data_IF_414408539407
#
_entry.id   IF_414408539407
#
_cell.length_a   1.000
_cell.length_b   1.000
_cell.length_c   1.000
_cell.angle_alpha   90.00
_cell.angle_beta   90.00
_cell.angle_gamma   90.00
#
_symmetry.space_group_name_H-M   'P 1'
#
loop_
_entity.id
_entity.type
_entity.pdbx_description
1 polymer ?
#
# COMPACT_ATOMS: atom_id res chain seq x y z
N UNK A 1 -28.64 12.90 87.04
CA UNK A 1 -27.48 12.98 86.19
C UNK A 1 -28.38 12.55 85.00
N UNK A 2 -28.40 13.12 83.64
CA UNK A 2 -29.04 12.82 82.62
C UNK A 2 -27.45 12.81 81.84
N UNK A 3 -27.42 11.61 80.90
CA UNK A 3 -26.32 11.34 80.20
C UNK A 3 -26.97 11.83 78.35
N UNK A 4 -25.85 12.77 77.88
CA UNK A 4 -25.88 13.04 76.94
C UNK A 4 -25.81 12.56 75.77
N UNK A 5 -26.06 12.00 74.68
CA UNK A 5 -25.93 10.98 73.80
C UNK A 5 -24.37 11.68 72.85
N UNK A 6 -23.59 10.92 72.94
CA UNK A 6 -22.54 11.43 72.06
C UNK A 6 -22.74 10.90 70.23
N UNK A 7 -22.79 11.63 69.37
CA UNK A 7 -23.10 11.90 68.08
C UNK A 7 -21.84 11.31 67.42
N UNK A 8 -21.62 10.36 66.80
CA UNK A 8 -20.65 10.66 65.83
C UNK A 8 -20.47 10.74 64.19
N UNK A 9 -20.18 11.62 64.34
CA UNK A 9 -20.25 11.92 62.24
C UNK A 9 -18.80 11.09 62.01
N UNK A 10 -19.30 10.16 61.07
CA UNK A 10 -18.76 9.08 60.24
C UNK A 10 -18.78 10.42 58.77
N UNK A 11 -17.74 10.30 58.31
CA UNK A 11 -17.06 10.67 57.44
C UNK A 11 -16.67 9.92 56.27
N UNK A 12 -17.54 9.66 55.30
CA UNK A 12 -17.15 9.00 54.04
C UNK A 12 -16.16 9.89 52.82
N UNK A 13 -15.24 9.26 52.61
CA UNK A 13 -14.13 9.74 51.81
C UNK A 13 -14.65 9.20 50.80
N UNK A 14 -16.18 9.66 49.93
CA UNK A 14 -15.95 9.06 48.35
C UNK A 14 -14.53 9.46 47.30
N UNK A 15 -13.86 8.36 47.46
CA UNK A 15 -12.60 8.26 46.48
C UNK A 15 -13.72 8.45 45.40
N UNK A 16 -13.37 9.30 44.60
CA UNK A 16 -13.99 9.46 43.13
C UNK A 16 -12.46 8.90 42.42
N UNK A 17 -12.88 7.49 42.30
CA UNK A 17 -11.08 7.47 41.32
C UNK A 17 -11.76 7.81 39.83
N UNK A 18 -11.16 8.76 38.92
CA UNK A 18 -11.27 9.17 37.83
C UNK A 18 -10.46 7.88 36.88
N UNK A 19 -11.40 6.91 36.28
CA UNK A 19 -10.93 6.16 35.46
C UNK A 19 -10.79 6.75 34.32
N UNK A 20 -9.81 7.50 34.02
CA UNK A 20 -9.91 7.55 32.27
C UNK A 20 -9.99 6.84 31.91
N UNK A 21 -11.05 6.57 30.87
CA UNK A 21 -11.00 5.76 29.95
C UNK A 21 -9.90 5.24 29.04
N UNK A 22 -9.29 3.91 29.02
CA UNK A 22 -7.98 3.53 27.97
C UNK A 22 -8.64 3.88 26.35
N UNK A 23 -7.28 4.59 26.34
CA UNK A 23 -8.10 5.42 25.01
C UNK A 23 -7.65 3.94 23.79
N UNK A 24 -8.95 3.76 22.80
CA UNK A 24 -8.59 3.17 21.95
C UNK A 24 -7.49 2.38 20.89
N UNK A 25 -7.21 1.82 20.54
CA UNK A 25 -5.82 1.21 19.81
C UNK A 25 -6.37 2.08 17.96
N UNK A 26 -5.10 2.76 17.76
CA UNK A 26 -5.07 3.81 16.77
C UNK A 26 -4.21 3.74 15.16
N UNK A 27 -4.69 2.33 14.76
CA UNK A 27 -3.45 3.09 13.54
C UNK A 27 -2.73 3.95 12.04
N UNK A 28 -2.26 4.01 11.97
CA UNK A 28 -1.86 5.33 11.07
C UNK A 28 -0.55 4.67 10.41
N UNK A 29 -1.16 4.65 8.99
CA UNK A 29 -0.31 4.06 7.66
C UNK A 29 0.16 5.12 6.90
N UNK A 30 0.78 5.44 6.47
CA UNK A 30 1.62 6.51 5.11
C UNK A 30 2.55 5.69 4.58
N UNK A 31 1.83 5.34 3.28
CA UNK A 31 2.71 4.92 2.17
C UNK A 31 3.23 5.64 0.97
N UNK A 32 4.65 5.50 1.15
CA UNK A 32 5.48 6.55 0.29
C UNK A 32 5.86 5.88 -0.85
N UNK A 33 5.21 6.32 -1.98
CA UNK A 33 4.66 6.00 -3.26
C UNK A 33 6.69 5.65 -3.95
N UNK A 34 6.81 4.19 -4.30
CA UNK A 34 8.07 4.05 -5.05
C UNK A 34 9.01 4.14 -4.10
N UNK A 35 9.43 4.34 -3.09
CA UNK A 35 10.26 4.46 -1.81
C UNK A 35 11.21 2.89 -2.40
N UNK A 36 12.13 2.84 -2.52
CA UNK A 36 13.43 1.45 -2.54
C UNK A 36 13.16 1.88 -0.74
N UNK A 37 13.46 0.02 -0.51
CA UNK A 37 14.36 -0.38 0.40
C UNK A 37 16.01 0.38 0.88
N UNK A 38 16.58 0.82 0.18
CA UNK A 38 17.94 0.62 0.30
C UNK A 38 18.07 2.21 0.54
N UNK A 39 16.98 3.16 0.93
CA UNK A 39 17.49 4.77 1.16
C UNK A 39 18.08 4.37 2.77
N UNK A 40 18.39 3.58 3.39
CA UNK A 40 18.59 3.55 4.91
C UNK A 40 20.29 3.91 4.31
N UNK A 41 20.93 3.32 2.96
CA UNK A 41 22.47 3.84 2.49
C UNK A 41 22.40 5.28 2.30
N UNK A 42 21.31 6.45 2.59
CA UNK A 42 21.60 7.73 2.49
C UNK A 42 21.72 7.98 4.20
N UNK A 43 22.72 8.59 4.76
CA UNK A 43 22.82 9.47 5.63
C UNK A 43 21.61 10.45 6.36
N UNK A 44 21.65 11.19 6.86
CA UNK A 44 20.61 11.82 7.54
C UNK A 44 19.36 11.91 7.23
N UNK A 45 18.88 10.29 7.74
CA UNK A 45 17.49 9.99 7.42
C UNK A 45 16.68 10.07 8.94
N UNK A 46 17.02 11.07 10.07
CA UNK A 46 16.69 10.56 11.34
C UNK A 46 15.57 10.52 11.96
N UNK A 47 14.10 10.46 10.97
CA UNK A 47 12.84 10.38 11.16
C UNK A 47 12.52 8.88 11.15
N UNK A 48 13.15 8.21 10.13
CA UNK A 48 13.56 6.91 9.48
C UNK A 48 14.22 5.77 10.68
N UNK A 49 15.38 6.81 11.07
CA UNK A 49 16.44 6.04 12.13
C UNK A 49 15.61 5.80 13.66
N UNK A 50 14.71 7.20 13.60
CA UNK A 50 14.38 6.80 15.21
C UNK A 50 13.17 5.64 14.93
N UNK A 51 12.28 5.87 14.07
CA UNK A 51 11.73 4.88 13.74
C UNK A 51 12.40 2.99 13.83
N UNK A 52 13.63 2.98 13.36
CA UNK A 52 13.82 1.85 13.08
C UNK A 52 15.26 1.67 14.90
N UNK A 53 15.05 2.48 15.33
CA UNK A 53 15.35 2.13 16.66
C UNK A 53 14.89 1.84 18.00
N UNK A 54 13.67 2.43 18.25
CA UNK A 54 12.35 2.74 19.00
C UNK A 54 11.51 1.76 18.54
N UNK A 55 11.58 1.24 17.60
CA UNK A 55 10.82 0.73 16.79
C UNK A 55 10.77 -0.50 15.96
N UNK A 56 10.25 -0.95 15.01
CA UNK A 56 10.01 -1.64 13.92
C UNK A 56 10.43 -0.94 12.88
N UNK A 57 12.08 -2.52 11.95
CA UNK A 57 12.26 -2.14 10.48
C UNK A 57 12.46 -3.29 10.00
N UNK A 58 11.47 -3.83 8.73
CA UNK A 58 11.82 -4.84 7.87
C UNK A 58 13.07 -4.64 7.04
N UNK A 59 13.97 -5.68 6.88
CA UNK A 59 15.10 -5.69 5.73
C UNK A 59 14.59 -5.25 4.59
N UNK A 60 13.37 -5.74 4.33
CA UNK A 60 12.63 -5.14 2.68
C UNK A 60 11.15 -5.48 3.06
N UNK A 61 10.33 -4.81 2.28
CA UNK A 61 9.09 -5.17 1.87
C UNK A 61 9.21 -5.58 0.68
N UNK A 62 8.33 -6.93 0.48
CA UNK A 62 8.32 -7.66 -0.98
C UNK A 62 7.09 -7.04 -1.37
N UNK A 63 6.83 -6.53 -3.05
CA UNK A 63 5.50 -6.29 -3.51
C UNK A 63 5.12 -7.22 -3.69
N UNK A 64 3.45 -7.24 -4.45
CA UNK A 64 3.04 -8.10 -5.28
C UNK A 64 3.51 -7.91 -6.85
N UNK A 65 3.42 -8.72 -7.44
CA UNK A 65 3.33 -9.01 -8.75
C UNK A 65 2.24 -8.42 -9.82
N UNK A 66 2.31 -7.41 -10.62
CA UNK A 66 2.88 -6.76 -11.11
C UNK A 66 3.81 -5.56 -10.00
N UNK A 67 4.71 -5.08 -9.85
CA UNK A 67 5.23 -4.75 -8.59
C UNK A 67 4.41 -2.70 -9.14
N UNK A 68 3.42 -2.63 -9.03
CA UNK A 68 3.01 -1.46 -9.65
C UNK A 68 2.26 -0.93 -8.50
N UNK A 69 1.67 0.81 -8.58
CA UNK A 69 0.97 1.61 -7.97
C UNK A 69 -0.44 1.08 -7.28
N UNK A 70 -0.93 0.56 -8.28
CA UNK A 70 -2.69 -0.07 -7.99
C UNK A 70 -2.93 -1.17 -7.42
N UNK A 71 -2.18 -2.40 -7.70
CA UNK A 71 -2.26 -3.44 -7.43
C UNK A 71 -1.21 -3.30 -6.09
N UNK A 72 0.08 -2.91 -5.64
CA UNK A 72 0.29 -2.93 -4.39
C UNK A 72 -0.45 -1.80 -3.02
N UNK A 73 -0.87 -0.76 -3.48
CA UNK A 73 -1.75 -0.48 -2.75
C UNK A 73 -2.97 -1.21 -2.34
N UNK A 74 -3.74 -1.98 -2.66
CA UNK A 74 -5.04 -2.48 -3.10
C UNK A 74 -4.75 -3.98 -2.19
N UNK A 75 -3.13 -4.54 -2.50
CA UNK A 75 -2.82 -5.47 -1.95
C UNK A 75 -2.73 -5.35 -0.26
N UNK A 76 -1.85 -4.26 -0.27
CA UNK A 76 -1.44 -3.75 1.30
C UNK A 76 -2.97 -3.27 2.05
N UNK A 77 -3.94 -3.06 1.12
CA UNK A 77 -5.47 -2.88 1.81
C UNK A 77 -6.39 -4.05 2.10
N UNK A 78 -6.39 -4.92 1.25
CA UNK A 78 -7.01 -6.07 1.15
C UNK A 78 -6.15 -7.60 2.11
N UNK A 79 -5.00 -7.24 1.77
CA UNK A 79 -4.53 -8.57 2.50
C UNK A 79 -4.23 -9.96 1.69
N UNK A 80 -4.20 -9.59 -0.25
CA UNK A 80 -4.73 -10.56 -1.17
C UNK A 80 -3.90 -10.49 -2.20
N UNK A 81 -3.18 -11.25 -3.02
CA UNK A 81 -2.46 -10.78 -3.99
C UNK A 81 -3.33 -10.10 -5.38
N UNK A 82 -2.67 -9.62 -6.17
CA UNK A 82 -3.59 -8.78 -7.52
C UNK A 82 -4.68 -10.17 -8.36
N UNK A 83 -4.41 -11.44 -7.99
CA UNK A 83 -5.38 -12.52 -8.95
C UNK A 83 -6.78 -12.77 -8.42
N UNK A 84 -6.81 -12.37 -6.94
CA UNK A 84 -8.04 -12.37 -5.80
C UNK A 84 -8.29 -11.22 -5.69
N UNK A 85 -7.99 -9.66 -5.34
CA UNK A 85 -8.10 -8.57 -5.87
C UNK A 85 -9.01 -8.08 -6.76
N UNK A 86 -8.56 -8.51 -7.85
CA UNK A 86 -8.57 -8.67 -9.49
C UNK A 86 -8.16 -7.36 -10.32
N UNK A 87 -6.83 -6.27 -9.06
CA UNK A 87 -6.40 -5.04 -10.02
C UNK A 87 -5.45 -5.12 -10.11
N UNK A 88 -5.10 -6.32 -11.74
CA UNK A 88 -3.67 -6.47 -12.33
C UNK A 88 -2.52 -5.33 -12.45
N UNK A 89 -3.07 -3.78 -12.72
CA UNK A 89 -2.57 -2.86 -13.19
C UNK A 89 -2.78 -1.76 -12.95
N UNK A 90 -2.52 -0.21 -13.01
CA UNK A 90 -2.63 0.62 -12.95
C UNK A 90 -4.34 1.29 -13.61
N UNK A 91 -4.01 0.24 -15.04
CA UNK A 91 -5.07 0.65 -16.24
C UNK A 91 -5.09 -1.37 -17.08
N UNK A 92 -6.21 -1.81 -16.72
CA UNK A 92 -6.24 -3.25 -17.05
C UNK A 92 -7.65 -2.91 -17.89
N UNK A 93 -7.80 -4.58 -18.86
CA UNK A 93 -9.15 -5.02 -19.78
C UNK A 93 -9.66 -5.90 -18.83
N UNK A 94 -10.85 -5.52 -18.62
CA UNK A 94 -11.80 -6.35 -18.33
C UNK A 94 -12.23 -7.54 -19.45
N UNK A 95 -12.43 -9.03 -19.80
CA UNK A 95 -13.28 -9.44 -20.94
C UNK A 95 -14.48 -9.28 -20.40
N UNK A 96 -15.52 -8.79 -19.99
CA UNK A 96 -16.76 -8.79 -19.53
C UNK A 96 -17.20 -7.04 -19.32
N UNK A 97 -16.38 -6.42 -19.36
CA UNK A 97 -17.12 -5.18 -19.04
C UNK A 97 -16.17 -4.17 -19.56
N UNK A 98 -15.10 -4.34 -20.36
CA UNK A 98 -14.13 -3.57 -20.81
C UNK A 98 -12.77 -3.00 -20.00
N UNK A 99 -12.68 -1.85 -20.99
CA UNK A 99 -10.81 -1.07 -20.31
C UNK A 99 -11.48 -0.34 -19.31
N UNK A 100 -10.87 -0.32 -18.34
CA UNK A 100 -10.41 0.76 -17.13
C UNK A 100 -8.94 1.45 -17.09
N UNK A 101 -9.18 2.60 -17.03
CA UNK A 101 -7.72 3.43 -16.75
C UNK A 101 -7.97 4.12 -15.84
N UNK A 102 -7.17 3.89 -14.58
CA UNK A 102 -6.90 4.60 -13.55
C UNK A 102 -8.28 4.56 -12.74
N UNK A 103 -9.26 3.11 -12.64
CA UNK A 103 -10.71 3.37 -12.15
C UNK A 103 -10.34 3.74 -10.06
N UNK A 104 -11.32 4.68 -10.31
CA UNK A 104 -11.79 5.22 -8.96
C UNK A 104 -12.92 4.36 -8.18
N UNK A 105 -13.38 3.12 -9.49
CA UNK A 105 -14.43 2.39 -8.10
C UNK A 105 -13.73 1.63 -7.62
N UNK A 106 -14.41 1.70 -5.78
CA UNK A 106 -14.15 0.61 -5.04
C UNK A 106 -14.44 -0.60 -5.43
N UNK A 107 -15.92 -0.79 -6.03
CA UNK A 107 -16.49 -2.36 -6.65
C UNK A 107 -15.89 -2.98 -7.40
N UNK A 108 -14.61 -2.58 -8.35
CA UNK A 108 -14.00 -2.92 -8.83
C UNK A 108 -12.82 -3.49 -8.45
N UNK A 109 -12.49 -3.70 -6.86
CA UNK A 109 -11.84 -4.83 -6.06
C UNK A 109 -12.97 -5.82 -5.62
N UNK A 110 -12.58 -6.80 -5.57
CA UNK A 110 -13.27 -7.97 -5.82
C UNK A 110 -13.59 -8.62 -4.40
N UNK A 111 -12.32 -7.99 -3.41
CA UNK A 111 -12.17 -8.24 -1.58
C UNK A 111 -12.80 -6.85 -0.89
N UNK A 112 -13.17 -7.09 0.14
CA UNK A 112 -13.18 -5.64 0.94
C UNK A 112 -11.82 -6.00 1.68
N UNK A 113 -11.26 -3.84 1.20
CA UNK A 113 -10.85 -3.40 1.70
C UNK A 113 -10.52 -3.09 3.02
N UNK A 114 -9.14 -3.20 3.87
CA UNK A 114 -9.13 -2.68 5.46
C UNK A 114 -9.88 -1.73 6.13
N UNK A 115 -10.61 -0.70 5.30
CA UNK A 115 -10.68 0.08 5.87
C UNK A 115 -12.57 -0.03 5.90
N UNK A 116 -12.99 -0.78 5.33
CA UNK A 116 -14.20 -1.10 4.66
C UNK A 116 -14.88 -2.15 6.11
N UNK A 117 -13.37 -3.42 6.47
CA UNK A 117 -13.66 -3.87 7.06
C UNK A 117 -14.01 -3.25 8.98
N UNK A 118 -12.80 -2.36 9.10
CA UNK A 118 -12.76 -1.50 10.36
C UNK A 118 -14.28 -0.61 10.38
N UNK A 119 -14.96 0.20 9.17
CA UNK A 119 -16.44 0.68 9.10
C UNK A 119 -17.48 -0.34 9.51
N UNK A 120 -17.11 -1.82 9.28
CA UNK A 120 -18.79 -2.76 9.48
C UNK A 120 -18.03 -3.23 10.71
N UNK A 121 -17.13 -2.99 11.42
CA UNK A 121 -16.56 -3.36 12.52
C UNK A 121 -17.10 -2.08 13.40
N UNK A 122 -17.51 -1.02 13.11
CA UNK A 122 -18.03 0.45 14.22
C UNK A 122 -16.44 0.90 14.39
N UNK A 123 -15.25 0.60 13.60
CA UNK A 123 -14.59 1.22 13.97
C UNK A 123 -14.02 2.65 12.51
N UNK A 124 -14.04 4.10 13.13
CA UNK A 124 -13.90 5.12 12.11
C UNK A 124 -12.44 4.96 11.10
N UNK A 125 -13.03 4.97 9.73
CA UNK A 125 -11.79 5.16 9.47
C UNK A 125 -11.55 6.14 8.71
N UNK A 126 -10.37 6.50 8.20
CA UNK A 126 -10.02 8.11 7.44
C UNK A 126 -9.43 7.70 6.13
N UNK A 127 -9.62 8.24 4.85
CA UNK A 127 -8.48 7.46 3.78
C UNK A 127 -7.87 8.92 3.17
N UNK A 128 -6.62 9.08 2.90
CA UNK A 128 -6.53 10.95 2.22
C UNK A 128 -5.56 9.80 0.47
N UNK A 129 -6.54 9.75 -0.07
CA UNK A 129 -5.99 9.75 -1.82
C UNK A 129 -5.67 7.99 -2.13
N UNK A 130 -5.72 6.84 -0.63
CA UNK A 130 -5.94 5.68 -0.94
C UNK A 130 -6.36 5.09 -2.03
N UNK A 131 -5.95 4.41 -2.87
CA UNK A 131 -6.13 4.02 -4.39
C UNK A 131 -7.24 2.51 -4.22
N UNK A 132 -8.40 2.89 -4.62
CA UNK A 132 -9.94 1.83 -4.23
C UNK A 132 -10.36 2.06 -3.28
N UNK A 133 -10.04 3.56 -2.74
CA UNK A 133 -10.71 4.44 -1.63
C UNK A 133 -11.47 5.48 -2.13
N UNK A 134 -11.76 6.12 -3.21
CA UNK A 134 -12.85 7.10 -3.74
C UNK A 134 -14.04 6.97 -3.87
N UNK A 135 -14.61 5.71 -3.80
CA UNK A 135 -15.88 5.27 -3.75
C UNK A 135 -16.15 4.39 -3.02
N UNK A 136 -17.38 4.22 -2.51
CA UNK A 136 -17.90 3.23 -1.57
C UNK A 136 -17.90 1.85 -2.12
N UNK A 137 -17.11 0.75 -1.77
CA UNK A 137 -17.28 -0.65 -1.61
C UNK A 137 -18.28 -1.67 -0.90
N UNK A 138 -19.28 -2.02 -2.00
CA UNK A 138 -20.57 -2.79 -1.72
C UNK A 138 -21.27 -1.67 -0.79
N UNK A 139 -21.22 -0.38 -0.89
CA UNK A 139 -22.12 0.72 -0.52
C UNK A 139 -21.60 0.76 0.72
N UNK A 140 -20.39 0.35 1.17
CA UNK A 140 -19.19 1.17 2.57
C UNK A 140 -17.81 1.49 2.40
N UNK A 141 -17.76 2.62 2.65
CA UNK A 141 -16.50 3.81 2.63
C UNK A 141 -16.41 4.26 3.58
N UNK A 142 -14.85 4.60 4.10
CA UNK A 142 -14.04 5.25 5.08
C UNK A 142 -15.12 6.50 5.27
N UNK A 143 -15.13 6.65 6.66
CA UNK A 143 -16.05 7.77 7.48
C UNK A 143 -15.59 9.44 7.15
N UNK A 144 -13.78 9.22 6.45
CA UNK A 144 -13.63 10.31 6.44
C UNK A 144 -12.69 10.25 5.32
N UNK A 145 -12.84 10.98 4.11
CA UNK A 145 -12.30 10.76 2.59
C UNK A 145 -11.93 11.90 2.49
N UNK A 146 -10.69 11.74 1.75
CA UNK A 146 -10.18 13.11 0.80
C UNK A 146 -10.12 12.02 -0.66
N UNK A 147 -10.79 12.15 -1.52
CA UNK A 147 -10.92 11.88 -3.16
C UNK A 147 -11.63 13.04 -4.03
N UNK A 148 -11.15 12.86 -5.44
CA UNK A 148 -10.33 12.07 -6.18
C UNK A 148 -8.96 12.46 -5.88
N UNK A 149 -8.13 11.68 -6.39
CA UNK A 149 -6.67 12.10 -5.96
C UNK A 149 -5.71 13.36 -6.87
N UNK A 150 -5.54 14.07 -6.11
CA UNK A 150 -5.11 15.11 -6.78
C UNK A 150 -3.53 15.65 -6.76
N UNK A 151 -2.64 14.85 -7.60
CA UNK A 151 -1.53 15.85 -7.46
C UNK A 151 -1.03 17.01 -6.79
N UNK A 152 -1.98 18.13 -6.58
CA UNK A 152 -1.81 19.18 -6.63
C UNK A 152 -1.87 19.25 -5.10
N UNK A 153 -1.66 18.57 -4.25
CA UNK A 153 -2.20 18.40 -2.64
C UNK A 153 -1.13 17.99 -1.95
N UNK A 154 -0.08 19.21 -1.59
CA UNK A 154 1.32 18.09 -0.70
C UNK A 154 1.17 17.91 -0.03
N UNK A 155 2.15 17.15 0.67
CA UNK A 155 2.63 16.09 1.96
C UNK A 155 2.08 16.73 3.33
N UNK A 156 2.77 18.09 2.76
CA UNK A 156 2.39 18.97 4.32
C UNK A 156 0.71 18.62 4.65
N UNK A 157 0.28 19.36 3.40
CA UNK A 157 -1.40 18.66 3.45
C UNK A 157 -2.24 17.85 4.38
N UNK A 158 -1.32 16.91 3.79
CA UNK A 158 -1.86 15.58 3.94
C UNK A 158 -1.37 15.15 5.68
N UNK A 159 -0.65 16.01 6.06
CA UNK A 159 0.11 15.55 7.49
C UNK A 159 -1.26 16.16 8.65
N UNK A 160 -0.96 18.12 8.03
CA UNK A 160 -2.14 18.57 8.94
C UNK A 160 -3.52 17.85 8.98
N UNK A 161 -3.76 17.44 7.85
CA UNK A 161 -5.05 16.50 7.96
C UNK A 161 -5.31 15.43 8.81
N UNK A 162 -4.14 14.52 8.74
CA UNK A 162 -4.55 13.68 9.83
C UNK A 162 -4.31 14.01 11.10
N UNK A 163 -3.52 15.23 11.33
CA UNK A 163 -3.34 15.68 13.14
C UNK A 163 -5.02 16.06 13.27
N UNK A 164 -5.37 17.42 12.06
CA UNK A 164 -7.24 17.48 12.55
C UNK A 164 -8.23 16.26 12.69
N UNK A 165 -7.00 14.86 12.37
CA UNK A 165 -8.29 13.83 12.51
C UNK A 165 -8.25 13.26 13.83
N UNK A 166 -6.71 13.56 14.37
CA UNK A 166 -6.35 12.79 15.43
C UNK A 166 -7.17 14.11 16.51
N UNK A 167 -7.03 15.14 16.73
CA UNK A 167 -7.69 16.36 17.64
C UNK A 167 -9.45 16.00 17.85
N UNK A 168 -10.48 15.09 16.73
CA UNK A 168 -11.49 14.94 16.75
C UNK A 168 -12.00 14.49 18.24
N UNK A 169 -12.92 14.56 18.42
CA UNK A 169 -13.90 13.91 19.73
C UNK A 169 -13.92 11.94 20.08
N UNK A 170 -13.09 11.61 20.64
CA UNK A 170 -12.96 9.93 20.61
C UNK A 170 -13.87 9.67 19.94
N UNK A 171 -15.60 9.43 20.53
CA UNK A 171 -16.47 8.82 19.41
C UNK A 171 -16.64 8.91 18.47
N UNK A 172 -15.94 9.78 17.32
CA UNK A 172 -16.00 9.66 16.09
C UNK A 172 -14.59 9.87 15.78
N UNK A 173 -13.72 10.32 16.46
CA UNK A 173 -12.02 10.15 15.85
C UNK A 173 -11.90 8.70 14.95
N UNK A 174 -11.44 9.11 14.05
CA UNK A 174 -10.90 7.80 13.29
C UNK A 174 -9.53 7.04 14.13
N UNK A 175 -9.96 5.58 14.18
CA UNK A 175 -9.12 4.64 14.34
C UNK A 175 -7.84 4.17 13.57
N UNK A 176 -8.41 3.78 12.36
CA UNK A 176 -7.64 3.62 11.52
C UNK A 176 -7.43 4.91 10.23
N UNK A 177 -6.29 5.47 9.76
CA UNK A 177 -5.96 6.45 9.22
C UNK A 177 -5.13 6.21 8.10
N UNK A 178 -4.84 6.29 6.72
CA UNK A 178 -4.62 5.92 5.91
C UNK A 178 -3.66 6.66 4.70
N UNK A 179 -2.66 6.81 4.15
CA UNK A 179 -2.28 8.59 3.56
C UNK A 179 -1.36 8.00 2.90
N UNK A 180 -1.58 8.46 1.03
CA UNK A 180 -1.08 7.95 -0.15
C UNK A 180 -0.05 9.37 -0.24
N UNK A 181 1.06 8.87 -0.04
CA UNK A 181 2.51 10.07 -0.78
C UNK A 181 3.30 10.03 -1.84
N UNK A 182 2.72 10.11 -3.11
CA UNK A 182 3.66 10.36 -4.70
C UNK A 182 4.56 10.57 -4.77
N UNK A 183 5.59 11.53 -4.12
CA UNK A 183 6.20 12.16 -4.23
C UNK A 183 7.80 11.79 -4.82
N UNK A 184 8.27 10.39 -3.77
CA UNK A 184 9.33 9.70 -4.42
C UNK A 184 9.14 8.88 -6.16
N UNK A 185 8.25 8.27 -5.94
CA UNK A 185 7.74 7.69 -7.45
C UNK A 185 7.98 8.85 -8.72
N UNK A 186 6.70 10.08 -8.40
CA UNK A 186 7.00 10.69 -9.31
C UNK A 186 8.32 11.53 -9.95
N UNK A 187 9.49 11.64 -8.68
CA UNK A 187 10.69 12.16 -9.01
C UNK A 187 11.34 10.93 -9.69
N UNK A 188 11.51 10.05 -9.09
CA UNK A 188 12.34 8.57 -10.47
C UNK A 188 11.71 8.02 -11.42
N UNK A 189 10.48 8.65 -11.92
CA UNK A 189 10.03 8.45 -12.79
C UNK A 189 11.04 9.19 -13.94
N UNK A 190 11.00 10.37 -13.41
CA UNK A 190 12.03 11.30 -14.20
C UNK A 190 13.28 11.45 -14.26
N UNK A 191 13.84 11.28 -12.76
CA UNK A 191 14.95 11.27 -12.89
C UNK A 191 15.95 9.83 -12.95
N UNK A 192 15.36 8.67 -12.93
CA UNK A 192 15.96 7.68 -11.94
C UNK A 192 16.31 7.56 -10.66
N UNK A 193 16.17 6.17 -10.26
CA UNK A 193 16.02 6.12 -8.85
C UNK A 193 17.19 6.45 -7.85
N UNK A 194 18.93 6.95 -8.77
CA UNK A 194 19.61 7.15 -8.14
C UNK A 194 20.01 8.28 -8.06
N UNK A 195 19.17 9.60 -8.79
CA UNK A 195 19.37 11.02 -9.10
C UNK A 195 19.36 12.09 -8.24
N UNK A 196 20.05 13.25 -8.26
CA UNK A 196 20.47 14.11 -7.32
C UNK A 196 18.88 14.82 -6.64
N UNK A 197 17.67 14.40 -7.59
CA UNK A 197 16.34 15.22 -7.24
C UNK A 197 15.86 13.73 -5.63
N UNK A 198 16.04 12.57 -6.56
CA UNK A 198 15.52 11.18 -5.57
C UNK A 198 16.15 12.09 -4.20
N UNK A 199 17.60 12.10 -4.06
CA UNK A 199 17.86 12.17 -2.75
C UNK A 199 17.50 13.59 -2.03
N UNK A 200 17.18 14.61 -2.70
CA UNK A 200 16.26 15.72 -2.32
C UNK A 200 14.68 15.49 -1.65
N UNK A 201 13.88 14.60 -2.46
CA UNK A 201 12.71 14.34 -2.25
C UNK A 201 12.30 13.18 -1.23
N UNK A 202 13.84 12.20 -1.24
CA UNK A 202 13.67 11.47 0.24
C UNK A 202 14.13 11.99 1.31
N UNK A 203 15.07 12.92 1.76
CA UNK A 203 15.01 14.25 2.64
C UNK A 203 13.53 14.69 3.20
N UNK A 204 12.92 15.65 1.88
CA UNK A 204 11.75 16.27 2.28
C UNK A 204 10.66 15.22 2.78
N UNK A 205 10.73 14.18 2.26
CA UNK A 205 9.54 13.17 3.19
C UNK A 205 10.25 12.51 4.44
N UNK A 206 11.69 12.56 4.79
CA UNK A 206 12.00 12.04 6.09
C UNK A 206 11.49 13.61 7.20
N UNK A 207 12.01 14.84 6.24
CA UNK A 207 11.34 16.16 7.49
C UNK A 207 10.07 16.09 7.85
N UNK A 208 8.94 15.66 6.78
CA UNK A 208 7.71 15.83 6.78
C UNK A 208 7.08 14.55 7.92
N UNK A 209 8.12 13.12 7.67
CA UNK A 209 7.93 12.19 8.40
C UNK A 209 8.16 12.83 9.93
N UNK A 210 8.99 12.98 10.37
CA UNK A 210 9.53 13.46 11.63
C UNK A 210 8.50 14.55 12.22
N UNK A 211 7.74 16.02 11.11
CA UNK A 211 6.84 16.53 12.03
C UNK A 211 5.55 15.67 12.17
N UNK A 212 5.02 14.61 11.48
CA UNK A 212 4.18 13.67 12.13
C UNK A 212 4.62 12.99 13.24
N UNK A 213 6.04 12.43 13.37
CA UNK A 213 6.43 12.01 14.47
C UNK A 213 6.47 13.09 16.19
N UNK A 214 6.65 14.02 15.62
CA UNK A 214 6.87 15.41 16.59
C UNK A 214 5.06 15.83 16.99
N UNK A 215 4.28 15.26 16.09
CA UNK A 215 3.26 16.02 16.41
C UNK A 215 2.26 14.65 17.27
N UNK A 216 2.54 13.74 17.16
CA UNK A 216 2.35 12.19 17.99
C UNK A 216 2.99 12.47 19.33
N UNK A 217 3.94 12.96 19.39
CA UNK A 217 4.64 13.53 20.56
C UNK A 217 4.20 14.14 21.23
N UNK A 218 3.90 15.49 20.99
CA UNK A 218 2.63 16.70 21.65
C UNK A 218 1.51 16.28 22.14
N UNK A 219 1.35 15.30 21.86
CA UNK A 219 0.02 14.43 22.07
C UNK A 219 -0.16 13.23 22.79
N UNK A 220 1.27 13.40 23.59
CA UNK A 220 1.67 12.09 24.15
C UNK A 220 0.85 10.45 23.91
N UNK A 221 0.63 10.30 22.31
CA UNK A 221 -0.28 9.29 21.98
C UNK A 221 0.20 8.25 21.65
N UNK A 222 1.81 7.86 21.44
CA UNK A 222 2.08 6.61 21.91
C UNK A 222 1.74 5.23 22.32
N UNK A 223 0.76 5.59 23.19
CA UNK A 223 0.55 4.59 24.43
C UNK A 223 -0.76 3.88 23.69
N UNK A 224 -1.32 4.56 22.52
CA UNK A 224 -2.02 3.72 21.36
C UNK A 224 -2.47 4.20 20.04
N UNK A 225 -1.43 5.21 19.88
CA UNK A 225 -1.34 5.18 18.18
C UNK A 225 -0.10 3.81 18.07
N UNK A 226 -0.10 3.11 16.51
CA UNK A 226 0.65 2.78 15.80
C UNK A 226 1.03 2.94 14.56
N UNK A 227 1.89 3.28 14.13
CA UNK A 227 2.44 4.25 12.76
C UNK A 227 3.27 3.00 12.09
N UNK A 228 2.74 3.01 10.76
CA UNK A 228 3.30 2.11 9.57
C UNK A 228 3.59 3.34 8.91
N UNK A 229 5.27 2.93 8.51
CA UNK A 229 5.38 3.87 6.65
C UNK A 229 5.96 2.80 5.81
N UNK A 230 5.48 2.39 4.43
CA UNK A 230 5.73 1.33 3.74
C UNK A 230 5.95 2.51 2.69
N UNK A 231 6.06 1.15 1.43
CA UNK A 231 6.35 1.53 -0.15
C UNK A 231 5.32 0.56 -0.54
N UNK A 232 4.55 1.07 -1.82
CA UNK A 232 4.17 0.09 -2.66
C UNK A 232 5.12 -1.05 -3.67
N UNK A 233 6.22 -0.18 -4.06
CA UNK A 233 7.15 -0.68 -4.75
C UNK A 233 8.66 0.07 -4.79
N UNK A 234 9.51 -0.20 -5.52
CA UNK A 234 10.57 0.61 -5.82
C UNK A 234 10.63 0.71 -7.01
N UNK A 235 11.96 1.36 -7.38
CA UNK A 235 12.42 1.51 -8.82
C UNK A 235 13.16 1.08 -9.52
N UNK A 236 13.58 1.05 -10.53
CA UNK A 236 14.63 0.69 -11.32
C UNK A 236 14.77 1.84 -12.41
N UNK A 237 16.34 1.73 -13.10
CA UNK A 237 16.53 2.43 -14.46
C UNK A 237 15.72 1.63 -15.52
N UNK A 238 15.35 2.17 -16.64
CA UNK A 238 15.28 2.28 -18.00
C UNK A 238 15.74 2.84 -18.69
N UNK A 239 15.79 1.84 -20.08
CA UNK A 239 16.27 2.61 -21.30
C UNK A 239 16.07 2.00 -22.26
N UNK A 240 14.83 0.95 -22.69
CA UNK A 240 15.17 0.24 -23.86
C UNK A 240 12.90 0.33 -23.77
N UNK A 241 12.77 0.68 -24.96
CA UNK A 241 11.13 0.98 -24.89
C UNK A 241 10.53 0.08 -26.46
N UNK A 242 9.78 -0.70 -25.91
CA UNK A 242 9.10 -1.87 -26.26
C UNK A 242 7.83 -1.57 -26.62
N UNK A 243 7.91 -0.97 -28.30
CA UNK A 243 6.36 -0.85 -29.10
C UNK A 243 5.21 -1.42 -28.67
N UNK A 244 3.96 -2.41 -27.78
CA UNK A 244 3.87 -2.87 -27.66
C UNK A 244 2.70 -3.09 -28.86
N UNK A 245 1.90 -1.64 -28.88
CA UNK A 245 1.01 -1.65 -30.70
C UNK A 245 1.81 -1.88 -31.56
N UNK A 246 2.62 -1.64 -31.79
CA UNK A 246 3.54 -2.50 -33.14
C UNK A 246 3.56 -3.63 -33.66
N UNK A 247 3.88 -4.19 -32.34
CA UNK A 247 4.47 -4.95 -32.63
C UNK A 247 3.04 -6.41 -32.68
N UNK A 248 1.78 -6.23 -31.76
CA UNK A 248 0.79 -6.34 -32.16
C UNK A 248 -0.02 -6.29 -33.72
N UNK A 249 0.49 -5.53 -34.26
CA UNK A 249 0.26 -4.68 -35.73
C UNK A 249 1.30 -5.77 -36.87
N UNK A 250 2.32 -6.31 -35.89
CA UNK A 250 3.29 -6.68 -36.87
C UNK A 250 2.44 -8.01 -36.96
N UNK A 251 2.35 -8.71 -35.82
CA UNK A 251 1.59 -9.93 -35.85
C UNK A 251 0.71 -10.43 -36.83
N UNK A 252 -0.35 -9.69 -37.21
CA UNK A 252 -1.06 -9.65 -38.04
C UNK A 252 -2.48 -9.88 -37.26
N UNK A 253 -2.56 -10.38 -36.09
CA UNK A 253 -4.15 -11.02 -35.46
C UNK A 253 -4.67 -9.58 -34.90
N UNK A 254 -5.40 -9.67 -34.43
CA UNK A 254 -6.64 -8.84 -34.40
C UNK A 254 -6.37 -9.25 -32.34
N UNK A 255 -6.24 -8.40 -31.93
CA UNK A 255 -5.36 -8.54 -30.27
C UNK A 255 -5.85 -7.23 -29.74
N UNK A 256 -6.98 -7.32 -28.55
CA UNK A 256 -7.14 -6.43 -27.81
C UNK A 256 -6.02 -6.55 -26.62
N UNK A 257 -5.59 -5.96 -26.35
CA UNK A 257 -4.33 -5.48 -24.95
C UNK A 257 -4.23 -4.11 -23.89
N UNK A 258 -3.81 -4.70 -22.42
CA UNK A 258 -3.81 -4.13 -21.36
C UNK A 258 -2.52 -4.22 -21.03
N UNK A 259 -1.80 -2.79 -21.04
CA UNK A 259 -0.49 -3.68 -20.51
C UNK A 259 0.36 -2.08 -19.17
N UNK A 260 1.01 -2.46 -18.50
CA UNK A 260 2.23 -1.62 -17.28
C UNK A 260 3.48 -1.87 -18.35
N UNK A 261 4.13 -1.21 -17.56
CA UNK A 261 5.74 -1.42 -18.18
C UNK A 261 6.17 -2.64 -18.31
N UNK A 262 6.03 -3.52 -17.43
CA UNK A 262 6.64 -4.79 -17.33
C UNK A 262 5.98 -5.92 -17.33
N UNK A 263 4.15 -5.84 -17.35
CA UNK A 263 3.74 -7.14 -17.96
C UNK A 263 2.62 -6.76 -19.41
N UNK A 264 1.80 -7.18 -19.82
CA UNK A 264 0.72 -7.46 -20.46
C UNK A 264 -0.06 -8.31 -20.73
N UNK A 265 -1.11 -8.23 -20.76
CA UNK A 265 -1.97 -9.20 -20.99
C UNK A 265 -3.09 -9.04 -22.97
N UNK A 266 -2.71 -9.87 -23.19
CA UNK A 266 -3.45 -10.27 -24.61
C UNK A 266 -4.68 -10.50 -24.66
N UNK A 267 -5.88 -10.21 -25.33
CA UNK A 267 -6.99 -10.96 -25.25
C UNK A 267 -7.41 -11.27 -26.92
N UNK A 268 -7.96 -12.21 -27.19
CA UNK A 268 -7.86 -12.79 -28.86
C UNK A 268 -8.81 -13.84 -28.59
N UNK A 269 -9.37 -13.98 -29.81
CA UNK A 269 -10.05 -15.63 -30.18
C UNK A 269 -8.91 -16.81 -29.78
N UNK A 270 -9.36 -17.46 -29.53
CA UNK A 270 -8.63 -18.72 -29.08
C UNK A 270 -7.66 -19.54 -30.64
N UNK A 271 -8.63 -19.28 -31.52
CA UNK A 271 -7.98 -19.87 -33.22
C UNK A 271 -6.81 -19.12 -32.98
N UNK A 272 -6.56 -18.12 -32.37
CA UNK A 272 -5.68 -17.01 -33.14
C UNK A 272 -4.44 -17.34 -31.99
N UNK A 273 -4.63 -18.17 -30.76
CA UNK A 273 -3.36 -18.32 -29.82
C UNK A 273 -2.46 -18.49 -29.75
N UNK A 274 -2.11 -19.62 -30.77
CA UNK A 274 -0.85 -20.41 -30.81
C UNK A 274 -0.28 -19.72 -31.81
N UNK A 275 -0.98 -18.95 -33.09
CA UNK A 275 -0.10 -18.17 -33.89
C UNK A 275 0.69 -16.81 -32.83
N UNK A 276 -0.20 -15.86 -31.98
CA UNK A 276 -0.16 -15.27 -31.35
C UNK A 276 0.62 -15.83 -30.28
N UNK A 277 1.12 -16.75 -29.43
CA UNK A 277 2.34 -17.10 -28.65
C UNK A 277 3.33 -17.48 -29.45
N UNK A 278 3.50 -17.86 -30.64
CA UNK A 278 4.84 -18.27 -31.44
C UNK A 278 5.36 -16.80 -31.55
N UNK A 279 4.23 -16.00 -32.39
CA UNK A 279 5.30 -14.52 -32.78
C UNK A 279 5.82 -14.16 -31.74
N UNK A 280 4.68 -13.97 -30.03
CA UNK A 280 5.22 -13.20 -29.37
C UNK A 280 6.54 -13.76 -28.24
N UNK A 281 6.87 -15.35 -28.61
CA UNK A 281 7.92 -16.41 -28.13
C UNK A 281 8.99 -15.59 -28.94
N UNK A 282 8.94 -15.21 -29.67
CA UNK A 282 10.67 -15.12 -30.85
C UNK A 282 10.70 -13.50 -30.91
N UNK A 283 10.19 -12.61 -30.39
CA UNK A 283 10.43 -11.56 -29.89
C UNK A 283 11.74 -11.17 -28.99
N UNK A 284 12.40 -10.33 -29.19
CA UNK A 284 13.83 -10.37 -28.18
C UNK A 284 12.70 -9.88 -27.19
N UNK A 285 13.65 -9.73 -25.97
CA UNK A 285 13.09 -8.94 -24.15
C UNK A 285 11.72 -9.27 -23.90
N UNK A 286 11.03 -10.25 -24.71
CA UNK A 286 9.60 -10.89 -24.40
C UNK A 286 9.91 -12.21 -23.91
N UNK A 287 9.18 -12.25 -22.48
CA UNK A 287 8.75 -13.46 -22.25
C UNK A 287 7.07 -13.96 -22.62
N UNK A 288 7.05 -14.72 -23.07
CA UNK A 288 5.37 -14.93 -23.87
C UNK A 288 4.39 -16.58 -23.13
N UNK A 289 3.93 -16.18 -22.10
CA UNK A 289 3.20 -16.91 -21.29
C UNK A 289 1.36 -17.42 -22.20
N UNK A 290 1.21 -18.47 -22.42
CA UNK A 290 -0.16 -18.54 -21.98
C UNK A 290 -0.52 -18.44 -20.58
N UNK A 291 -1.97 -18.06 -20.52
CA UNK A 291 -2.46 -17.86 -19.08
C UNK A 291 -2.54 -19.21 -17.91
N UNK A 292 -2.17 -20.24 -18.79
CA UNK A 292 -2.74 -21.52 -18.24
C UNK A 292 -1.23 -22.15 -17.83
N UNK A 293 0.06 -21.46 -18.25
CA UNK A 293 1.59 -22.07 -18.16
C UNK A 293 2.16 -20.44 -16.99
N UNK A 294 1.21 -20.11 -16.82
CA UNK A 294 1.94 -18.62 -15.75
C UNK A 294 2.31 -19.62 -14.38
N UNK A 295 3.68 -19.17 -14.03
CA UNK A 295 4.05 -19.33 -12.81
C UNK A 295 2.37 -19.05 -11.68
N UNK A 296 2.82 -20.47 -11.09
CA UNK A 296 1.66 -19.78 -9.64
C UNK A 296 2.37 -18.39 -9.13
N UNK A 297 3.32 -18.77 -8.83
CA UNK A 297 3.67 -17.25 -8.08
C UNK A 297 3.76 -16.00 -8.40
N UNK A 298 3.30 -15.80 -9.94
CA UNK A 298 3.03 -14.52 -10.75
C UNK A 298 1.49 -13.93 -9.54
N UNK A 299 0.96 -14.63 -8.91
CA UNK A 299 -0.20 -14.59 -8.63
C UNK A 299 -1.58 -13.35 -9.72
N UNK A 300 -1.27 -13.72 -10.92
CA UNK A 300 -1.97 -13.11 -11.86
C UNK A 300 -3.19 -13.51 -12.96
N UNK A 301 -3.27 -14.79 -12.81
CA UNK A 301 -4.28 -15.78 -12.82
C UNK A 301 -5.95 -15.51 -12.45
N UNK A 302 -6.54 -13.95 -12.87
CA UNK A 302 -7.64 -13.70 -12.34
C UNK A 302 -8.71 -13.98 -13.84
N UNK A 303 -10.36 -14.52 -13.19
CA UNK A 303 -11.04 -14.99 -14.23
C UNK A 303 -11.20 -13.70 -15.61
N UNK A 304 -11.45 -12.73 -15.33
CA UNK A 304 -11.67 -11.75 -16.55
C UNK A 304 -11.00 -10.82 -17.16
N UNK A 305 -9.83 -10.67 -16.18
CA UNK A 305 -8.80 -9.27 -16.45
C UNK A 305 -7.61 -10.08 -16.40
N UNK A 306 -6.83 -11.46 -16.94
CA UNK A 306 -6.03 -11.87 -17.13
C UNK A 306 -6.26 -12.06 -18.63
N UNK A 307 -5.04 -11.73 -19.51
CA UNK A 307 -5.01 -12.27 -21.19
C UNK A 307 -4.79 -13.65 -20.97
N UNK A 308 -5.42 -13.83 -22.36
CA UNK A 308 -5.21 -15.37 -22.74
C UNK A 308 -3.93 -15.82 -22.80
N UNK A 309 -2.86 -14.80 -23.56
CA UNK A 309 -1.47 -14.75 -23.53
C UNK A 309 -0.84 -13.32 -22.77
N UNK A 310 0.18 -13.70 -21.88
CA UNK A 310 0.72 -12.75 -21.05
C UNK A 310 1.86 -12.42 -21.43
N UNK A 311 2.72 -11.50 -21.98
CA UNK A 311 4.01 -10.77 -21.80
C UNK A 311 4.68 -10.39 -21.27
N UNK A 312 5.86 -11.01 -20.78
CA UNK A 312 6.53 -10.01 -19.62
C UNK A 312 8.00 -10.02 -20.18
N UNK A 313 8.60 -8.46 -19.29
CA UNK A 313 9.99 -8.11 -19.66
C UNK A 313 10.85 -7.60 -18.40
N UNK A 314 11.96 -7.75 -18.68
CA UNK A 314 12.43 -7.44 -17.38
C UNK A 314 13.57 -6.18 -17.51
N UNK A 315 13.79 -4.86 -17.00
CA UNK A 315 14.99 -3.87 -16.94
C UNK A 315 16.07 -4.04 -17.91
N UNK A 316 16.57 -3.74 -18.71
CA UNK A 316 16.33 -1.99 -18.56
C UNK A 316 14.98 -1.98 -19.62
N UNK A 317 14.13 -2.80 -20.11
CA UNK A 317 13.46 -2.76 -21.07
C UNK A 317 11.72 -2.41 -20.02
N UNK A 318 11.16 -1.68 -21.40
CA UNK A 318 9.58 -1.40 -20.81
C UNK A 318 8.64 -1.11 -21.83
N UNK A 319 7.22 -2.09 -21.51
CA UNK A 319 6.53 -1.93 -22.76
C UNK A 319 6.11 -0.51 -22.85
N UNK A 320 5.98 0.12 -24.15
CA UNK A 320 5.00 1.60 -23.99
C UNK A 320 4.16 1.50 -25.38
N UNK A 321 3.46 2.52 -25.30
CA UNK A 321 2.21 2.60 -26.56
C UNK A 321 2.42 4.31 -27.33
N UNK A 322 3.40 4.79 -26.13
CA UNK A 322 3.76 6.44 -26.37
C UNK A 322 5.37 6.53 -26.48
N UNK A 323 5.82 6.86 -27.91
CA UNK A 323 7.44 7.05 -28.04
C UNK A 323 7.99 8.34 -27.53
N UNK A 324 6.85 8.99 -27.28
CA UNK A 324 7.34 10.49 -26.87
C UNK A 324 7.28 10.45 -24.82
N UNK A 325 6.58 8.89 -24.35
CA UNK A 325 7.01 8.86 -22.71
C UNK A 325 8.50 8.21 -22.82
N UNK A 326 9.31 8.80 -22.22
CA UNK A 326 10.82 7.92 -21.98
C UNK A 326 11.18 8.03 -20.76
N UNK A 327 9.87 7.46 -19.67
CA UNK A 327 10.75 7.61 -18.28
C UNK A 327 12.33 7.48 -17.88
N UNK A 328 12.95 7.77 -17.03
CA UNK A 328 14.32 7.01 -16.54
C UNK A 328 14.16 6.07 -15.95
N UNK A 329 13.40 6.26 -14.72
CA UNK A 329 12.96 5.37 -13.52
C UNK A 329 11.72 4.29 -14.00
N UNK A 330 10.93 3.07 -13.83
CA UNK A 330 9.89 2.59 -13.58
C UNK A 330 9.96 1.26 -12.94
N UNK A 331 8.96 0.48 -12.86
CA UNK A 331 8.48 -0.28 -11.66
C UNK A 331 7.47 -1.08 -12.72
N UNK A 332 7.08 -2.16 -12.00
CA UNK A 332 6.13 -2.96 -12.19
C UNK A 332 6.44 -4.49 -12.84
N UNK A 333 7.99 -4.60 -12.48
CA UNK A 333 8.70 -5.61 -12.76
C UNK A 333 8.74 -6.77 -11.48
N UNK A 334 9.59 -7.94 -11.67
CA UNK A 334 9.66 -9.39 -10.79
C UNK A 334 9.70 -8.64 -9.65
N UNK A 335 8.86 -8.88 -8.11
CA UNK A 335 9.45 -8.57 -7.07
C UNK A 335 10.70 -9.07 -6.62
N UNK A 336 11.00 -10.51 -7.26
CA UNK A 336 12.45 -10.99 -7.35
C UNK A 336 13.56 -10.15 -6.95
N UNK A 337 13.30 -8.97 -7.72
CA UNK A 337 14.75 -7.97 -8.43
C UNK A 337 14.50 -7.00 -7.19
N UNK A 338 15.77 -6.58 -6.86
CA UNK A 338 15.74 -5.93 -5.59
C UNK A 338 15.43 -4.90 -5.32
N UNK A 339 15.29 -4.26 -6.69
CA UNK A 339 15.28 -2.54 -7.04
C UNK A 339 13.19 -2.36 -6.99
N UNK A 340 12.75 -3.23 -6.89
CA UNK A 340 11.55 -3.63 -6.77
C UNK A 340 10.96 -3.82 -5.43
N UNK A 341 11.90 -3.65 -4.43
CA UNK A 341 11.53 -4.11 -3.17
C UNK A 341 11.18 -2.76 -2.73
N UNK A 342 10.54 -2.64 -1.79
CA UNK A 342 10.22 -1.55 -0.86
C UNK A 342 10.80 -1.49 0.71
N UNK A 343 9.86 -0.10 1.22
CA UNK A 343 10.41 -0.23 2.93
C UNK A 343 8.95 -0.92 3.76
N UNK A 344 9.31 -1.19 4.99
CA UNK A 344 8.43 -1.14 5.94
C UNK A 344 9.17 -1.25 7.71
N UNK A 345 8.94 0.37 7.82
CA UNK A 345 8.53 0.36 9.20
C UNK A 345 8.16 0.91 10.12
N UNK A 346 7.54 0.47 11.44
CA UNK A 346 6.93 0.74 12.47
C UNK A 346 7.03 1.10 13.73
N UNK A 347 6.54 1.90 14.26
CA UNK A 347 6.46 2.41 15.95
C UNK A 347 5.02 2.64 16.33
N UNK A 348 5.22 2.13 17.58
CA UNK A 348 3.86 2.62 18.44
C UNK A 348 3.17 1.70 19.66
N UNK A 349 2.21 2.29 19.65
CA UNK A 349 1.55 1.02 21.03
C UNK A 349 2.05 -0.27 21.23
N UNK A 350 1.63 -1.04 19.75
CA UNK A 350 1.71 -2.73 19.77
C UNK A 350 2.65 -2.77 19.13
N UNK A 351 4.07 -2.09 19.22
CA UNK A 351 5.24 -2.47 18.33
C UNK A 351 6.44 -2.18 19.29
N UNK A 352 7.00 -3.27 19.42
CA UNK A 352 8.64 -3.18 20.16
C UNK A 352 9.79 -3.43 19.51
N UNK A 353 10.76 -2.79 19.54
CA UNK A 353 12.35 -2.77 18.86
C UNK A 353 12.27 -4.21 18.22
N UNK A 354 12.66 -4.27 17.22
CA UNK A 354 12.63 -5.39 16.66
C UNK A 354 13.69 -5.18 15.12
N UNK A 355 13.87 -6.14 14.23
CA UNK A 355 14.81 -5.99 13.09
C UNK A 355 13.80 -7.25 12.48
N UNK A 356 13.13 -7.11 11.50
CA UNK A 356 12.34 -7.97 10.81
C UNK A 356 13.38 -8.72 9.70
N UNK A 357 13.34 -9.96 9.07
CA UNK A 357 13.46 -10.23 7.91
C UNK A 357 12.55 -9.49 6.54
N UNK A 358 12.82 -10.02 5.61
CA UNK A 358 11.67 -9.94 4.44
C UNK A 358 10.04 -9.88 4.88
N UNK A 359 9.18 -8.69 4.55
CA UNK A 359 7.87 -8.63 4.57
C UNK A 359 6.80 -8.72 3.02
N UNK A 360 6.05 -9.31 3.64
CA UNK A 360 5.31 -9.41 2.43
C UNK A 360 4.64 -8.42 2.60
N UNK A 361 3.75 -7.71 1.18
CA UNK A 361 3.38 -6.53 1.40
C UNK A 361 1.58 -6.90 1.93
N UNK A 362 0.83 -7.76 1.41
CA UNK A 362 -0.13 -8.50 1.72
C UNK A 362 -0.63 -8.85 3.31
N UNK A 363 0.78 -8.81 3.96
CA UNK A 363 1.13 -8.88 5.45
C UNK A 363 0.64 -7.68 6.34
N UNK A 364 0.29 -6.70 5.51
CA UNK A 364 -0.13 -5.66 6.31
C UNK A 364 -1.65 -5.09 6.94
N UNK A 365 -2.31 -5.75 5.98
CA UNK A 365 -4.27 -5.71 6.44
C UNK A 365 -4.78 -6.61 7.26
N UNK A 366 -3.85 -8.17 7.57
CA UNK A 366 -4.23 -8.46 8.71
C UNK A 366 -3.49 -7.98 9.93
N UNK A 367 -2.19 -6.95 10.01
CA UNK A 367 -1.61 -6.95 10.85
C UNK A 367 -2.63 -5.55 11.24
N UNK A 368 -2.66 -5.00 10.57
CA UNK A 368 -3.67 -3.60 11.19
C UNK A 368 -5.04 -4.32 11.68
N UNK A 369 -5.94 -5.54 11.08
CA UNK A 369 -6.97 -6.36 11.82
C UNK A 369 -6.38 -6.49 13.24
N UNK A 370 -5.42 -6.91 13.23
CA UNK A 370 -5.13 -7.48 14.61
C UNK A 370 -5.01 -6.67 15.66
N UNK A 371 -4.14 -5.44 15.34
CA UNK A 371 -4.11 -4.06 16.36
C UNK A 371 -5.43 -3.65 16.83
N UNK A 372 -6.68 -3.44 15.60
CA UNK A 372 -7.77 -3.14 15.66
C UNK A 372 -8.77 -3.95 16.06
N UNK A 373 -8.52 -5.25 16.53
CA UNK A 373 -9.50 -6.48 16.75
C UNK A 373 -10.38 -6.81 15.81
N UNK A 374 -9.91 -6.32 14.56
CA UNK A 374 -10.72 -6.83 13.23
C UNK A 374 -11.04 -8.34 13.56
N UNK A 375 -12.09 -8.84 12.96
CA UNK A 375 -12.56 -10.74 13.25
C UNK A 375 -12.53 -10.91 11.82
N UNK A 376 -13.35 -10.25 10.66
CA UNK A 376 -13.67 -10.62 9.37
C UNK A 376 -12.46 -10.72 8.44
N UNK A 377 -11.21 -11.95 8.62
CA UNK A 377 -10.09 -11.99 7.99
C UNK A 377 -9.55 -12.76 7.68
N UNK A 378 -10.73 -13.75 7.22
CA UNK A 378 -10.56 -15.22 6.78
C UNK A 378 -10.17 -15.19 5.30
N UNK A 379 -10.89 -14.68 4.09
CA UNK A 379 -10.28 -14.01 3.19
C UNK A 379 -8.85 -13.77 2.78
N UNK A 380 -8.06 -13.02 3.97
CA UNK A 380 -6.60 -13.13 3.85
C UNK A 380 -6.03 -13.91 3.26
N UNK A 381 -4.84 -13.42 2.85
CA UNK A 381 -3.67 -14.61 2.09
C UNK A 381 -2.67 -14.40 3.35
N UNK A 382 -2.36 -13.05 3.69
CA UNK A 382 -0.98 -12.28 3.59
C UNK A 382 -1.37 -13.51 5.97
N UNK A 383 -0.64 -12.94 6.17
CA UNK A 383 -0.56 -13.21 8.20
C UNK A 383 0.22 -12.05 8.66
N UNK A 384 -0.63 -11.98 9.92
CA UNK A 384 -0.38 -10.60 10.97
C UNK A 384 1.28 -11.04 11.46
N UNK A 385 2.08 -9.91 11.09
CA UNK A 385 3.34 -9.44 11.44
C UNK A 385 3.41 -9.62 13.22
N UNK A 386 4.12 -10.59 13.20
CA UNK A 386 4.55 -10.54 14.90
C UNK A 386 5.03 -9.33 15.33
N UNK A 387 4.58 -8.19 16.19
CA UNK A 387 4.94 -6.48 16.18
C UNK A 387 5.84 -7.00 17.68
N UNK A 388 5.84 -8.07 18.36
CA UNK A 388 6.59 -8.03 19.74
C UNK A 388 7.67 -8.82 19.78
N UNK A 389 8.71 -9.18 20.60
CA UNK A 389 9.83 -9.93 20.77
C UNK A 389 9.31 -10.77 21.65
N UNK A 390 8.56 -11.96 20.91
CA UNK A 390 8.53 -13.15 21.65
C UNK A 390 9.45 -14.02 22.93
N UNK A 391 10.45 -13.27 22.55
CA UNK A 391 11.81 -13.97 23.48
C UNK A 391 11.81 -13.32 24.88
N UNK A 392 10.88 -12.51 24.84
CA UNK A 392 11.05 -11.73 26.40
C UNK A 392 9.89 -12.28 27.89
N UNK A 393 8.79 -13.46 26.59
CA UNK A 393 8.28 -14.38 27.49
C UNK A 393 9.06 -15.88 28.13
#
# INVERSE_FOLDING_TARGET
>A
MRALPTIVFSIVFFFVSNVFAEKEATVIVISMDGMRHDISKNSDLDAFERIATMGLKAEHLIPVYPSTTYPGHVSLATGVYSDQHGILHNSFYDSKEGYFNYPDQGDLIDVPPIWVLAEQAGIPAAVFFWVGSETDWNNVGASFRKAPFDASVSEETKIKQITEWLDLDDKIRPRLIMSYWDGTDTVAHQEGPTGPLIKKQILRQNRLLRELLDEIDKRNAWDYISLFVVSDHGMTEVSNYIMLRDLIKQSGINITASSGPAVAHLFMDQNSKVAALRFFSQQANIQAYDKYDLPESFHLNHPTRTGDIVLITDPPNMFTNNINAQPKGMHGYSPQLPDMRGIFYAIGAAIEHKELGPVHQIDLAPTIADILGIKDTDHMQGKAISLKDESKH
#
